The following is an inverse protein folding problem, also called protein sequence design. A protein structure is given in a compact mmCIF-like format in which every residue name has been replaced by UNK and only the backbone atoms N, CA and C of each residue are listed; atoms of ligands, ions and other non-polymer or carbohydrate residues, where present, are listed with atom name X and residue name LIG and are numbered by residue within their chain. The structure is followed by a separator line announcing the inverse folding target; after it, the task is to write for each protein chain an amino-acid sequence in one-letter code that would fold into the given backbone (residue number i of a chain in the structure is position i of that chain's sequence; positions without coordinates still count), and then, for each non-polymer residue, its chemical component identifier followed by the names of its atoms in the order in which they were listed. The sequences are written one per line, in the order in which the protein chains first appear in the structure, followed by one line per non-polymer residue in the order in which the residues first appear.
data_IF_826052519422
#
_entry.id   IF_826052519422
#
_cell.length_a   1.000
_cell.length_b   1.000
_cell.length_c   1.000
_cell.angle_alpha   90.00
_cell.angle_beta   90.00
_cell.angle_gamma   90.00
#
_symmetry.space_group_name_H-M   'P 1'
#
loop_
_entity.id
_entity.type
_entity.pdbx_description
1 polymer ?
#
# COMPACT_ATOMS: atom_id res chain seq x y z
N UNK A 1 14.82 18.10 -3.79
CA UNK A 1 12.97 17.79 -4.01
C UNK A 1 12.19 17.55 -3.60
N UNK A 2 11.30 16.94 -3.12
CA UNK A 2 10.09 16.16 -2.12
C UNK A 2 10.16 15.01 -2.40
N UNK A 3 10.62 13.85 -1.62
CA UNK A 3 9.66 12.28 -2.14
C UNK A 3 8.82 11.97 -1.19
N UNK A 4 8.50 11.32 -1.71
CA UNK A 4 7.33 10.54 -0.93
C UNK A 4 7.68 8.73 -1.10
N UNK A 5 7.87 8.14 0.39
CA UNK A 5 7.93 6.88 0.09
C UNK A 5 6.88 6.00 0.67
N UNK A 6 6.68 5.11 -0.28
CA UNK A 6 5.10 4.42 -0.25
C UNK A 6 6.14 3.05 0.50
N UNK A 7 5.53 2.46 1.14
CA UNK A 7 5.92 1.45 2.32
C UNK A 7 5.01 0.29 2.42
N UNK A 8 4.85 -1.12 2.13
CA UNK A 8 3.76 -2.11 2.00
C UNK A 8 4.02 -2.61 3.66
N UNK A 9 2.92 -2.95 4.25
CA UNK A 9 3.50 -3.07 5.39
C UNK A 9 3.96 -4.59 5.79
N UNK A 10 4.77 -5.14 6.62
CA UNK A 10 5.72 -6.40 6.76
C UNK A 10 4.36 -7.55 6.66
N UNK A 11 4.67 -8.62 7.06
CA UNK A 11 4.09 -10.08 6.66
C UNK A 11 3.02 -10.04 8.03
N UNK A 12 1.78 -10.35 7.94
CA UNK A 12 0.22 -10.63 8.54
C UNK A 12 0.11 -11.52 9.18
N UNK A 13 -0.06 -11.80 10.19
CA UNK A 13 -0.70 -13.04 11.22
C UNK A 13 -2.03 -13.63 10.11
N UNK A 14 -1.94 -14.19 9.40
CA UNK A 14 -3.15 -14.79 8.64
C UNK A 14 -2.73 -15.86 7.77
N UNK A 15 -3.34 -17.31 7.77
CA UNK A 15 -3.23 -18.65 7.21
C UNK A 15 -3.33 -17.77 5.54
N UNK A 16 -2.32 -18.81 4.79
CA UNK A 16 -2.21 -18.79 3.40
C UNK A 16 -3.85 -19.47 2.53
N UNK A 17 -4.06 -18.45 2.00
CA UNK A 17 -4.95 -19.03 0.91
C UNK A 17 -6.20 -18.49 1.59
N UNK A 18 -6.28 -17.06 2.76
CA UNK A 18 -7.54 -16.65 3.20
C UNK A 18 -7.73 -15.32 2.59
N UNK A 19 -8.73 -14.88 2.15
CA UNK A 19 -9.00 -13.79 1.56
C UNK A 19 -8.87 -12.79 2.70
N UNK A 20 -8.21 -11.55 2.82
CA UNK A 20 -8.53 -10.44 3.71
C UNK A 20 -7.87 -9.19 3.25
N UNK A 21 -8.98 -7.65 3.54
CA UNK A 21 -8.97 -6.82 2.80
C UNK A 21 -8.44 -5.58 4.27
N UNK A 22 -9.61 -5.15 5.05
CA UNK A 22 -9.72 -4.15 5.87
C UNK A 22 -10.13 -5.13 7.36
N UNK A 23 -10.17 -6.43 7.55
CA UNK A 23 -9.81 -7.29 8.64
C UNK A 23 -8.41 -6.51 9.63
N UNK A 24 -8.70 -6.19 11.05
CA UNK A 24 -7.62 -5.70 11.28
C UNK A 24 -6.47 -7.02 12.11
N UNK A 25 -5.24 -7.58 10.86
CA UNK A 25 -4.55 -8.29 11.30
C UNK A 25 -3.61 -7.70 12.19
N UNK A 26 -3.26 -8.59 13.07
CA UNK A 26 -1.84 -8.91 13.82
C UNK A 26 -0.55 -8.99 12.71
N UNK A 27 0.66 -8.99 13.43
CA UNK A 27 1.53 -8.75 12.94
C UNK A 27 2.43 -10.39 13.08
N UNK A 28 3.43 -11.22 12.35
CA UNK A 28 3.90 -11.99 13.06
C UNK A 28 5.33 -11.72 13.55
N UNK A 29 5.95 -12.74 13.78
CA UNK A 29 7.48 -13.11 14.67
C UNK A 29 8.34 -12.31 14.32
N UNK A 30 8.45 -12.44 12.44
CA UNK A 30 9.46 -11.78 12.01
C UNK A 30 9.32 -10.41 11.76
N UNK A 31 8.46 -9.56 12.29
CA UNK A 31 8.12 -8.29 12.03
C UNK A 31 8.91 -7.50 12.29
N UNK A 32 9.96 -7.59 13.53
CA UNK A 32 10.99 -6.72 13.39
C UNK A 32 11.84 -7.16 12.72
N UNK A 33 12.98 -8.20 12.48
CA UNK A 33 13.34 -8.33 11.52
C UNK A 33 12.81 -7.70 9.53
N UNK A 34 11.80 -8.31 9.49
CA UNK A 34 11.42 -7.28 8.29
C UNK A 34 10.93 -5.80 8.18
N UNK A 35 11.47 -5.44 9.32
CA UNK A 35 11.23 -3.79 9.63
C UNK A 35 12.59 -3.23 9.51
N UNK A 36 13.89 -4.10 10.02
CA UNK A 36 14.98 -3.64 10.45
C UNK A 36 15.24 -3.32 8.30
N UNK A 37 14.88 -4.16 7.97
CA UNK A 37 15.42 -4.54 6.49
C UNK A 37 14.85 -3.16 5.27
N UNK A 38 13.48 -3.48 5.85
CA UNK A 38 12.77 -1.99 5.63
C UNK A 38 13.57 -0.86 5.71
N UNK A 39 14.22 -0.22 7.17
CA UNK A 39 14.22 0.31 7.35
C UNK A 39 15.86 1.69 6.45
N UNK A 40 16.89 0.39 5.88
CA UNK A 40 17.60 0.44 5.48
C UNK A 40 17.56 1.65 4.18
N UNK A 41 16.04 0.90 3.92
CA UNK A 41 15.85 1.85 2.31
C UNK A 41 15.16 3.07 2.27
N UNK A 42 15.17 3.64 3.76
CA UNK A 42 14.54 4.74 4.30
C UNK A 42 15.50 5.87 4.23
N UNK A 43 15.12 7.24 3.67
CA UNK A 43 16.34 8.12 4.08
C UNK A 43 15.69 9.11 5.86
N UNK A 44 16.78 9.43 6.50
CA UNK A 44 16.61 10.32 7.87
C UNK A 44 16.10 11.45 7.17
N UNK A 45 15.81 12.00 6.25
CA UNK A 45 14.76 13.13 5.75
C UNK A 45 13.57 13.02 5.87
N UNK A 46 12.57 12.13 6.22
CA UNK A 46 11.16 11.83 6.46
C UNK A 46 10.90 12.79 7.41
N UNK A 47 9.93 13.73 7.30
CA UNK A 47 9.63 14.62 8.48
C UNK A 47 7.88 14.67 8.93
N UNK A 48 6.99 13.58 7.94
CA UNK A 48 5.97 13.19 8.42
C UNK A 48 5.41 11.96 8.14
N UNK A 49 5.00 10.89 8.47
CA UNK A 49 4.14 10.19 8.31
C UNK A 49 3.05 9.86 8.14
N UNK A 50 2.20 9.31 7.23
CA UNK A 50 0.79 8.82 6.64
C UNK A 50 0.46 7.73 6.66
N UNK A 51 -0.63 6.38 7.58
CA UNK A 51 -0.98 5.07 7.62
C UNK A 51 -2.33 4.89 7.55
N UNK A 52 -2.35 3.70 6.73
CA UNK A 52 -3.68 3.09 7.07
C UNK A 52 -3.61 2.90 8.35
N UNK A 53 -4.85 2.79 9.56
CA UNK A 53 -5.02 2.43 10.44
C UNK A 53 -4.82 1.39 11.31
N UNK A 54 -5.54 0.51 9.90
CA UNK A 54 -4.68 -1.26 10.34
C UNK A 54 -3.55 -1.52 11.33
N UNK A 55 -3.95 -2.62 12.35
CA UNK A 55 -2.26 -2.71 13.04
C UNK A 55 -1.11 -2.63 12.23
N UNK A 56 -1.03 -3.67 11.17
CA UNK A 56 -0.41 -4.24 10.92
C UNK A 56 0.75 -3.09 9.69
N UNK A 57 -0.41 -1.77 9.35
CA UNK A 57 0.20 -0.63 9.14
C UNK A 57 0.85 0.64 10.06
N UNK A 58 -0.05 0.62 11.18
CA UNK A 58 0.56 1.41 12.30
C UNK A 58 1.22 0.87 13.15
N UNK A 59 1.49 0.10 13.80
CA UNK A 59 3.23 -0.94 14.22
C UNK A 59 3.97 -0.43 13.50
N UNK A 60 3.94 -0.73 12.18
CA UNK A 60 5.27 -0.67 11.54
C UNK A 60 5.59 0.90 11.30
N UNK A 61 4.49 1.37 10.83
CA UNK A 61 4.68 3.03 11.44
C UNK A 61 5.57 3.84 12.24
N UNK A 62 5.33 3.34 13.37
CA UNK A 62 5.40 4.03 14.94
C UNK A 62 6.88 2.96 14.50
N UNK A 63 7.30 1.75 14.62
CA UNK A 63 8.30 1.76 14.57
C UNK A 63 9.46 2.26 13.57
N UNK A 64 9.39 2.60 12.38
CA UNK A 64 10.23 3.51 11.49
C UNK A 64 10.35 4.69 12.11
N UNK A 65 9.13 4.94 12.54
CA UNK A 65 9.31 6.62 12.59
C UNK A 65 8.87 6.89 14.03
N UNK A 66 9.66 6.62 14.96
CA UNK A 66 8.99 6.67 16.78
C UNK A 66 8.64 7.97 16.81
N UNK A 67 9.74 9.00 16.45
CA UNK A 67 9.53 10.62 16.89
C UNK A 67 9.29 11.45 15.61
N UNK A 68 8.58 10.96 14.51
CA UNK A 68 7.83 11.27 13.43
C UNK A 68 6.33 11.84 13.64
N UNK A 69 5.81 13.07 13.14
CA UNK A 69 4.27 13.18 13.44
C UNK A 69 3.39 11.82 12.72
N UNK A 70 2.68 11.37 12.87
CA UNK A 70 2.10 9.98 12.49
C UNK A 70 0.88 9.95 12.46
N UNK A 71 0.37 10.16 10.79
CA UNK A 71 -1.28 10.88 10.30
C UNK A 71 -1.96 9.14 9.91
N UNK A 72 -2.94 8.63 10.66
CA UNK A 72 -3.71 7.87 10.66
C UNK A 72 -4.68 8.20 9.57
N UNK A 73 -4.95 7.74 8.58
CA UNK A 73 -5.89 7.28 7.12
C UNK A 73 -7.01 6.59 7.18
N UNK A 74 -8.32 7.14 6.56
CA UNK A 74 -8.87 5.79 6.53
C UNK A 74 -8.62 4.98 5.16
N UNK A 75 -8.59 6.55 4.43
CA UNK A 75 -8.52 6.30 2.66
C UNK A 75 -7.31 5.95 2.40
N UNK A 76 -6.53 5.31 3.57
CA UNK A 76 -5.07 4.21 3.23
C UNK A 76 -5.45 2.73 3.42
N UNK A 77 -6.43 2.23 3.93
CA UNK A 77 -7.20 0.89 4.18
C UNK A 77 -6.48 0.25 2.94
N UNK A 78 -6.53 -1.27 3.22
CA UNK A 78 -6.85 -1.99 2.02
C UNK A 78 -8.58 -2.12 1.31
N UNK A 79 -8.58 -2.66 0.19
CA UNK A 79 -9.53 -2.75 -0.36
C UNK A 79 -10.77 -3.62 0.66
N UNK A 80 -12.02 -2.82 0.45
CA UNK A 80 -13.16 -4.26 1.80
C UNK A 80 -13.43 -5.00 1.10
N UNK A 81 -12.91 -6.37 1.72
CA UNK A 81 -13.52 -7.28 0.59
C UNK A 81 -15.20 -8.24 1.06
N UNK A 82 -15.35 -7.11 2.07
CA UNK A 82 -16.78 -7.74 2.31
C UNK A 82 -17.33 -9.24 2.82
N UNK A 83 -18.06 -9.77 2.41
CA UNK A 83 -18.73 -10.76 2.57
C UNK A 83 -17.40 -12.34 2.95
N UNK A 84 -16.15 -11.95 2.15
CA UNK A 84 -15.55 -12.51 1.62
C UNK A 84 -14.01 -12.25 2.53
N UNK A 85 -14.36 -11.38 3.46
CA UNK A 85 -13.22 -11.25 4.95
C UNK A 85 -12.74 -12.61 5.51
N UNK A 86 -11.73 -12.77 5.84
CA UNK A 86 -11.13 -14.26 6.51
C UNK A 86 -11.77 -15.44 6.23
N UNK A 87 -12.47 -15.76 4.33
CA UNK A 87 -12.53 -16.75 3.89
C UNK A 87 -11.69 -17.14 2.86
N UNK A 88 -11.59 -18.79 3.24
CA UNK A 88 -10.73 -19.34 2.40
C UNK A 88 -11.01 -18.69 0.04
N UNK A 89 -10.29 -17.97 -0.52
CA UNK A 89 -10.01 -18.15 -1.59
C UNK A 89 -10.81 -18.81 -2.32
N UNK A 90 -10.52 -20.24 -2.10
CA UNK A 90 -11.38 -21.30 -2.58
C UNK A 90 -12.75 -21.96 -2.42
N UNK A 91 -13.40 -21.30 -1.37
CA UNK A 91 -14.41 -21.56 -0.27
C UNK A 91 -15.78 -20.51 -1.14
N UNK A 92 -14.63 -19.44 -1.85
CA UNK A 92 -15.58 -18.63 -2.84
C UNK A 92 -16.42 -18.95 -3.56
N UNK A 93 -18.31 -18.49 -3.47
CA UNK A 93 -19.29 -18.77 -4.56
C UNK A 93 -18.41 -18.45 -5.92
N UNK A 94 -18.67 -19.61 -6.54
CA UNK A 94 -17.97 -19.08 -8.28
C UNK A 94 -18.98 -18.49 -8.70
N UNK A 95 -20.24 -18.23 -8.47
CA UNK A 95 -21.28 -17.03 -9.13
C UNK A 95 -20.88 -16.01 -8.32
N UNK A 96 -19.55 -15.22 -7.89
CA UNK A 96 -19.32 -13.95 -7.21
C UNK A 96 -17.72 -13.56 -7.27
N UNK A 97 -16.78 -14.91 -7.40
CA UNK A 97 -15.46 -14.69 -8.02
C UNK A 97 -15.27 -14.65 -9.19
N UNK A 98 -15.99 -15.46 -10.04
CA UNK A 98 -15.74 -15.28 -11.42
C UNK A 98 -16.09 -13.91 -11.88
N UNK A 99 -16.70 -13.60 -12.39
CA UNK A 99 -16.78 -12.20 -12.80
C UNK A 99 -16.08 -11.44 -11.94
N UNK A 100 -15.69 -11.23 -10.59
CA UNK A 100 -14.83 -10.48 -10.22
C UNK A 100 -13.21 -10.65 -10.62
N UNK A 101 -12.76 -12.17 -10.94
CA UNK A 101 -11.71 -12.41 -11.60
C UNK A 101 -11.58 -11.69 -12.95
N UNK A 102 -12.77 -11.65 -13.57
CA UNK A 102 -12.62 -10.80 -15.02
C UNK A 102 -12.67 -10.14 -14.96
N UNK A 103 -13.49 -9.14 -13.88
CA UNK A 103 -13.29 -7.30 -13.90
C UNK A 103 -13.27 -7.20 -12.00
N UNK A 104 -11.65 -7.40 -11.93
CA UNK A 104 -11.82 -7.21 -10.65
C UNK A 104 -11.86 -5.33 -10.21
N UNK A 105 -11.98 -5.01 -11.24
CA UNK A 105 -11.57 -3.31 -11.16
C UNK A 105 -13.54 -2.56 -11.41
N UNK A 106 -13.77 -2.92 -11.84
CA UNK A 106 -15.50 -2.76 -12.16
C UNK A 106 -16.32 -3.79 -10.86
N UNK A 107 -16.50 -5.21 -10.64
CA UNK A 107 -16.74 -5.72 -10.05
C UNK A 107 -16.83 -5.63 -8.54
N UNK A 108 -17.90 -5.46 -7.95
CA UNK A 108 -17.92 -4.53 -6.30
C UNK A 108 -17.63 -6.29 -5.93
N UNK A 109 -17.33 -6.30 -4.77
CA UNK A 109 -17.13 -7.63 -3.67
C UNK A 109 -18.63 -7.02 -3.07
N UNK A 110 -18.82 -8.19 -2.36
CA UNK A 110 -20.20 -8.70 -1.99
C UNK A 110 -20.30 -8.01 -0.62
N UNK A 111 -21.07 -6.87 -0.13
CA UNK A 111 -20.74 -6.06 1.52
C UNK A 111 -19.42 -5.32 1.01
N UNK A 112 -18.80 -5.53 0.27
CA UNK A 112 -17.59 -4.54 -0.21
C UNK A 112 -16.96 -3.38 -1.16
N UNK A 113 -15.96 -3.07 -1.69
CA UNK A 113 -15.88 -2.62 -2.76
C UNK A 113 -15.55 -3.01 -4.31
N UNK A 114 -15.43 -2.41 -5.00
CA UNK A 114 -14.40 -2.42 -6.18
C UNK A 114 -13.18 -1.85 -6.46
N UNK A 115 -12.58 -2.16 -6.97
CA UNK A 115 -11.08 -1.75 -7.13
C UNK A 115 -10.77 -0.36 -7.55
N UNK A 116 -11.91 0.33 -8.07
CA UNK A 116 -12.06 1.26 -8.75
C UNK A 116 -12.73 2.46 -7.53
N UNK A 117 -13.45 1.87 -6.49
CA UNK A 117 -13.70 2.61 -5.25
C UNK A 117 -12.72 2.37 -4.76
N UNK A 118 -12.30 1.64 -4.00
CA UNK A 118 -10.69 1.48 -3.51
C UNK A 118 -9.42 2.64 -4.17
N UNK A 119 -9.48 2.97 -5.97
CA UNK A 119 -9.08 3.72 -6.37
C UNK A 119 -9.22 5.12 -6.20
N UNK A 120 -10.06 5.25 -6.19
CA UNK A 120 -11.16 6.74 -5.70
C UNK A 120 -10.86 7.55 -4.74
N UNK A 121 -10.87 7.06 -3.70
CA UNK A 121 -10.75 6.90 -2.07
C UNK A 121 -8.79 7.25 -1.83
N UNK A 122 -8.27 6.48 -2.49
CA UNK A 122 -6.73 6.55 -2.24
C UNK A 122 -6.29 7.60 -3.15
N UNK A 123 -6.95 7.93 -4.25
CA UNK A 123 -6.20 9.27 -5.23
C UNK A 123 -6.67 10.26 -4.86
N UNK A 124 -7.92 10.46 -4.32
CA UNK A 124 -7.66 11.75 -3.40
C UNK A 124 -6.90 12.31 -2.44
N UNK A 125 -7.16 10.96 -1.35
CA UNK A 125 -5.91 10.91 -0.44
C UNK A 125 -4.47 11.32 -0.92
N UNK A 126 -3.71 10.55 -2.16
CA UNK A 126 -2.84 11.22 -2.51
C UNK A 126 -2.54 12.47 -3.07
N UNK A 127 -3.92 12.73 -3.36
CA UNK A 127 -3.47 14.56 -3.81
C UNK A 127 -3.42 15.54 -3.07
N UNK A 128 -4.04 15.31 -1.65
CA UNK A 128 -4.32 15.67 -0.80
C UNK A 128 -2.38 16.01 0.19
N UNK A 129 -1.60 14.30 0.08
CA UNK A 129 -0.48 14.10 0.82
C UNK A 129 0.28 15.01 -0.21
N UNK A 130 0.47 14.78 -1.36
CA UNK A 130 1.53 15.45 -2.50
C UNK A 130 1.14 16.72 -2.78
N UNK A 131 0.41 17.12 -2.77
CA UNK A 131 0.08 18.52 -2.34
C UNK A 131 0.78 19.48 -1.41
N UNK A 132 1.46 19.21 -0.22
CA UNK A 132 1.43 19.47 0.59
C UNK A 132 2.98 19.59 0.79
N UNK A 133 3.54 20.72 0.64
CA UNK A 133 4.88 21.61 0.30
C UNK A 133 5.75 21.23 1.83
N UNK A 134 6.68 21.57 2.25
CA UNK A 134 7.53 21.69 3.36
C UNK A 134 7.73 23.07 3.71
N UNK A 135 7.86 23.46 4.97
CA UNK A 135 7.33 24.67 5.52
C UNK A 135 8.52 25.64 4.52
N UNK A 136 8.09 26.77 4.08
CA UNK A 136 9.35 27.85 3.54
C UNK A 136 10.22 28.23 5.42
N UNK A 137 11.18 28.10 5.07
CA UNK A 137 12.05 28.92 6.11
C UNK A 137 11.70 30.59 5.84
N UNK A 138 11.75 31.87 6.67
CA UNK A 138 11.71 33.08 6.48
C UNK A 138 12.69 33.21 5.53
N UNK A 139 13.50 32.68 5.40
CA UNK A 139 14.87 33.10 3.88
C UNK A 139 14.07 32.59 3.07
N UNK A 140 13.18 32.19 2.65
CA UNK A 140 12.99 31.63 1.54
C UNK A 140 13.16 30.32 0.67
N UNK A 141 13.83 29.43 1.85
CA UNK A 141 14.66 28.18 1.50
C UNK A 141 13.68 27.42 1.48
N UNK A 142 12.80 26.68 0.90
CA UNK A 142 12.40 25.23 0.90
C UNK A 142 13.15 24.16 1.12
N UNK A 143 12.96 23.45 2.19
CA UNK A 143 13.81 22.47 2.88
C UNK A 143 12.87 21.53 2.00
N UNK A 144 13.59 20.22 1.62
CA UNK A 144 12.64 19.40 1.01
C UNK A 144 12.04 18.54 1.63
N UNK A 145 10.64 18.29 2.17
CA UNK A 145 10.63 17.31 3.34
C UNK A 145 9.61 16.10 2.62
N UNK A 146 10.84 15.05 2.66
CA UNK A 146 10.20 13.54 2.65
C UNK A 146 9.10 13.22 3.70
N UNK A 147 8.12 12.68 2.99
CA UNK A 147 7.24 11.73 3.19
C UNK A 147 7.26 10.59 3.05
N UNK A 148 6.59 9.62 4.43
CA UNK A 148 6.18 8.29 4.10
C UNK A 148 5.14 8.06 3.87
N UNK A 149 4.38 7.25 3.36
CA UNK A 149 2.93 6.33 3.23
C UNK A 149 3.09 4.86 3.76
N UNK A 150 2.72 4.63 4.71
CA UNK A 150 2.70 2.99 5.65
C UNK A 150 1.42 2.59 5.16
N UNK A 151 1.14 1.62 3.81
CA UNK A 151 -0.07 1.15 3.36
C UNK A 151 0.47 -0.28 3.02
N UNK A 152 -1.07 -0.25 2.03
CA UNK A 152 -1.23 -1.95 1.54
C UNK A 152 -0.96 -2.25 0.16
N UNK A 153 -0.83 -3.92 -0.45
CA UNK A 153 -0.50 -3.77 -1.92
C UNK A 153 -1.70 -3.08 -2.96
N UNK A 154 -2.94 -3.10 -2.64
CA UNK A 154 -3.87 -2.79 -3.27
C UNK A 154 -3.68 -1.14 -3.29
N UNK A 155 -3.35 -0.21 -2.39
CA UNK A 155 -3.18 0.96 -2.05
C UNK A 155 -2.25 1.75 -3.14
N UNK A 156 -0.93 0.90 -2.81
CA UNK A 156 0.36 0.89 -3.05
C UNK A 156 -0.04 1.68 -4.85
N UNK A 157 -0.15 0.06 -5.72
CA UNK A 157 -0.82 -0.43 -7.06
C UNK A 157 -1.53 1.28 -7.34
N UNK A 158 -2.33 1.62 -6.37
CA UNK A 158 -3.48 2.61 -6.87
C UNK A 158 -2.77 3.96 -7.15
N UNK A 159 -1.89 3.85 -6.73
CA UNK A 159 -1.02 4.99 -6.53
C UNK A 159 -0.07 5.38 -7.51
N UNK A 160 0.11 4.23 -7.79
CA UNK A 160 1.12 3.71 -9.03
C UNK A 160 0.73 3.74 -10.12
N UNK A 161 -0.13 3.25 -10.32
CA UNK A 161 -1.48 3.52 -11.74
C UNK A 161 -1.50 4.94 -11.93
N UNK A 162 -2.30 5.68 -10.97
CA UNK A 162 -2.56 6.93 -11.16
C UNK A 162 -1.03 8.03 -11.83
N UNK A 163 0.12 7.65 -11.49
CA UNK A 163 1.02 8.41 -11.63
C UNK A 163 2.02 8.08 -12.74
N UNK A 164 1.90 6.62 -13.00
CA UNK A 164 1.95 6.40 -14.26
C UNK A 164 1.38 6.40 -15.54
N UNK A 165 -0.04 6.03 -15.46
CA UNK A 165 -1.01 6.31 -16.31
C UNK A 165 -1.15 4.79 -16.87
N UNK A 166 -0.90 3.79 -15.95
CA UNK A 166 -0.90 2.66 -15.93
C UNK A 166 -2.65 2.11 -15.88
N UNK A 167 -3.05 1.40 -16.60
CA UNK A 167 -4.56 0.77 -16.55
C UNK A 167 -4.60 0.03 -15.58
N UNK A 168 -5.91 0.48 -14.68
CA UNK A 168 -6.19 0.08 -13.26
C UNK A 168 -5.95 -1.62 -13.65
N UNK A 169 -6.65 -1.97 -14.62
CA UNK A 169 -6.72 -3.46 -14.91
C UNK A 169 -5.35 -4.44 -15.13
N UNK A 170 -4.23 -3.11 -15.69
CA UNK A 170 -3.27 -3.91 -15.52
C UNK A 170 -1.99 -4.00 -14.31
N UNK A 171 -3.04 -3.39 -13.02
CA UNK A 171 -1.92 -3.15 -11.86
C UNK A 171 -1.54 -3.98 -11.26
N UNK A 172 -2.36 -5.09 -11.72
CA UNK A 172 -1.37 -6.96 -10.78
C UNK A 172 -0.30 -7.36 -11.51
N UNK A 173 0.21 -7.13 -12.77
CA UNK A 173 0.95 -7.73 -13.89
C UNK A 173 2.07 -6.83 -13.63
N UNK A 174 1.94 -5.86 -14.07
CA UNK A 174 2.51 -4.31 -14.17
C UNK A 174 3.48 -4.22 -12.42
N UNK A 175 2.52 -4.20 -11.19
CA UNK A 175 3.36 -3.93 -10.23
C UNK A 175 3.71 -5.17 -9.43
N UNK A 176 4.36 -6.39 -9.43
CA UNK A 176 4.62 -6.93 -8.55
C UNK A 176 5.63 -6.50 -7.27
N UNK A 177 4.03 -6.21 -6.73
CA UNK A 177 4.94 -5.81 -4.87
C UNK A 177 4.67 -7.24 -3.85
N UNK A 178 5.34 -6.80 -3.32
CA UNK A 178 5.90 -8.26 -1.76
C UNK A 178 6.30 -7.25 -0.44
N UNK A 179 5.84 -8.10 0.39
CA UNK A 179 5.60 -7.53 2.44
C UNK A 179 6.78 -6.90 2.17
N UNK A 180 6.99 -5.05 2.85
CA UNK A 180 8.28 -4.86 3.00
C UNK A 180 8.50 -4.14 1.67
N UNK A 181 8.03 -4.00 0.60
CA UNK A 181 8.05 -3.29 -0.25
C UNK A 181 8.77 -1.70 0.38
N UNK A 182 9.74 -1.41 -0.94
CA UNK A 182 9.78 0.33 -0.45
C UNK A 182 10.02 0.89 -1.79
N UNK A 183 9.10 2.15 -2.08
CA UNK A 183 9.27 2.88 -3.30
C UNK A 183 9.19 4.12 -3.11
N UNK A 184 10.11 4.75 -3.78
CA UNK A 184 10.50 6.27 -3.88
C UNK A 184 9.71 6.88 -5.21
N UNK A 185 8.45 7.74 -4.49
CA UNK A 185 8.06 8.35 -5.64
C UNK A 185 8.63 9.79 -5.81
N UNK A 186 9.14 10.64 -6.77
CA UNK A 186 9.60 11.90 -6.84
C UNK A 186 9.14 12.49 -7.83
N UNK A 187 9.40 14.09 -7.94
CA UNK A 187 9.31 14.43 -9.55
C UNK A 187 10.14 14.78 -10.31
N UNK A 188 10.37 14.89 -11.56
CA UNK A 188 11.39 15.39 -12.30
C UNK A 188 10.72 15.47 -13.63
N UNK A 189 11.26 16.97 -13.75
CA UNK A 189 10.58 17.71 -14.98
C UNK A 189 9.50 17.74 -14.71
N UNK A 190 8.60 17.91 -13.22
CA UNK A 190 7.07 18.39 -13.43
C UNK A 190 6.31 17.27 -13.12
N UNK A 191 6.75 15.73 -13.63
CA UNK A 191 5.86 14.76 -13.95
C UNK A 191 6.31 13.64 -12.57
N UNK A 192 5.31 13.20 -12.30
CA UNK A 192 5.80 12.20 -11.29
C UNK A 192 6.44 11.04 -11.65
N UNK A 193 7.54 10.47 -10.69
CA UNK A 193 8.05 9.20 -11.35
C UNK A 193 8.58 8.08 -10.22
N UNK A 194 8.71 7.27 -10.06
CA UNK A 194 8.64 6.30 -8.87
C UNK A 194 10.25 5.24 -9.36
N UNK A 195 11.00 4.43 -8.51
CA UNK A 195 11.84 4.01 -8.12
C UNK A 195 11.49 2.83 -7.26
N UNK A 196 11.84 1.62 -7.12
CA UNK A 196 11.60 0.66 -6.37
C UNK A 196 12.96 0.45 -5.92
N UNK A 197 13.13 0.76 -4.62
CA UNK A 197 14.27 0.63 -3.29
C UNK A 197 14.34 -0.40 -3.05
N UNK A 198 13.65 -1.75 -2.64
CA UNK A 198 13.44 -2.88 -1.94
C UNK A 198 12.13 -3.44 -2.42
N UNK A 199 12.11 -4.75 -3.08
CA UNK A 199 10.92 -5.68 -2.96
C UNK A 199 11.66 -7.24 -3.09
N UNK A 200 11.23 -7.39 -1.61
CA UNK A 200 12.01 -8.38 -1.23
C UNK A 200 10.96 -9.81 -1.67
N UNK A 201 12.05 -11.22 -1.85
CA UNK A 201 11.08 -11.95 -2.24
C UNK A 201 9.81 -12.52 -1.72
N UNK A 202 9.04 -12.79 -2.55
CA UNK A 202 7.68 -13.61 -1.94
C UNK A 202 8.11 -14.62 -0.92
N UNK A 203 7.70 -14.05 0.47
CA UNK A 203 7.14 -15.30 1.59
C UNK A 203 6.79 -16.41 1.18
N UNK A 204 6.37 -17.93 1.35
CA UNK A 204 5.87 -18.59 1.20
C UNK A 204 4.23 -18.51 1.74
N UNK A 205 3.95 -17.57 2.95
CA UNK A 205 2.98 -16.80 2.83
C UNK A 205 2.72 -15.79 2.32
N UNK A 206 3.20 -14.99 1.19
CA UNK A 206 2.35 -14.17 0.55
C UNK A 206 1.37 -15.12 -0.65
N UNK A 207 1.32 -16.07 -1.04
CA UNK A 207 0.52 -16.65 -1.64
C UNK A 207 -0.91 -16.57 -1.16
N UNK A 208 -1.59 -15.37 -1.05
CA UNK A 208 -2.68 -15.32 -0.54
C UNK A 208 -4.06 -15.40 -1.38
N UNK A 209 -3.39 -15.65 -2.86
CA UNK A 209 -4.50 -15.63 -4.23
C UNK A 209 -4.53 -16.72 -4.27
N UNK A 210 -6.13 -16.61 -5.02
CA UNK A 210 -6.09 -18.16 -5.91
C UNK A 210 -5.18 -18.04 -7.43
N UNK A 211 -4.75 -19.14 -7.27
CA UNK A 211 -3.82 -19.95 -8.09
C UNK A 211 -3.48 -18.97 -9.70
N UNK A 212 -5.23 -18.86 -10.05
CA UNK A 212 -5.16 -18.05 -11.48
C UNK A 212 -4.62 -17.13 -11.21
N UNK A 213 -4.20 -16.45 -10.45
CA UNK A 213 -3.65 -14.77 -10.11
C UNK A 213 -1.76 -14.93 -10.35
N UNK A 214 -1.89 -16.21 -10.33
CA UNK A 214 -0.25 -16.24 -10.54
C UNK A 214 0.68 -17.00 -11.68
N UNK A 215 -0.49 -17.59 -12.63
CA UNK A 215 -0.43 -17.74 -13.95
C UNK A 215 -0.04 -16.43 -15.16
#
# INVERSE_FOLDING_TARGET
MDSIYLVRHTTPAVPRGICYGQTDLDVTESFHAETRVIRQHLPASILAVYSSPLKRCALLAKELFPDRPLYLRDELMEIHCGQWEMRAWDDLPKDEIDPWMTDFVQVRIPGGESYLDLHARVTGCWNNISAQRGQSSDLGETTPADKAIVAHGGVIRSILCAISATPLIDSFTTFSLHYGCVIRVFRDDGRWRYEILSNPAPSEKEQHKPRSFYK
#
